data_IF_458801277013
#
_entry.id   IF_458801277013
#
_cell.length_a   1.000
_cell.length_b   1.000
_cell.length_c   1.000
_cell.angle_alpha   90.00
_cell.angle_beta   90.00
_cell.angle_gamma   90.00
#
_symmetry.space_group_name_H-M   'P 1'
#
loop_
_entity.id
_entity.type
_entity.pdbx_description
1 polymer ?
#
# COMPACT_ATOMS: atom_id res chain seq x y z
N UNK A 1 17.51 15.81 -28.30
CA UNK A 1 16.64 15.77 -27.18
C UNK A 1 17.35 15.53 -25.68
N UNK A 2 17.41 17.16 -25.31
CA UNK A 2 17.98 17.02 -23.78
C UNK A 2 16.97 16.20 -22.80
N UNK A 3 17.53 14.94 -22.16
CA UNK A 3 16.76 14.91 -21.26
C UNK A 3 16.23 15.90 -19.86
N UNK A 4 14.74 16.15 -19.27
CA UNK A 4 14.47 17.22 -18.81
C UNK A 4 14.84 16.60 -17.48
N UNK A 5 15.46 17.53 -16.44
CA UNK A 5 15.63 16.89 -15.16
C UNK A 5 14.67 16.41 -14.59
N UNK A 6 14.34 14.98 -13.73
CA UNK A 6 13.40 14.45 -13.18
C UNK A 6 13.20 15.72 -12.34
N UNK A 7 11.80 16.08 -11.81
CA UNK A 7 11.57 16.57 -10.64
C UNK A 7 11.92 16.15 -9.43
N UNK A 8 12.06 16.71 -8.52
CA UNK A 8 13.56 16.86 -7.53
C UNK A 8 13.14 15.36 -6.73
N UNK A 9 11.69 15.26 -6.17
CA UNK A 9 10.94 13.90 -5.67
C UNK A 9 11.25 12.89 -6.32
N UNK A 10 11.51 12.56 -7.69
CA UNK A 10 11.45 11.75 -8.55
C UNK A 10 13.39 10.81 -8.09
N UNK A 11 13.96 11.89 -8.01
CA UNK A 11 15.34 11.91 -7.31
C UNK A 11 16.13 11.55 -5.96
N UNK A 12 14.58 12.02 -5.07
CA UNK A 12 14.89 11.56 -3.88
C UNK A 12 14.24 10.10 -3.54
N UNK A 13 13.03 10.14 -4.64
CA UNK A 13 12.78 8.26 -4.11
C UNK A 13 14.19 7.23 -4.99
N UNK A 14 15.05 7.81 -5.65
CA UNK A 14 15.88 6.76 -6.33
C UNK A 14 16.62 6.36 -5.42
N UNK A 15 16.99 7.34 -4.67
CA UNK A 15 17.98 6.38 -3.00
C UNK A 15 17.18 5.95 -2.85
N UNK A 16 15.89 5.52 -2.45
CA UNK A 16 15.28 4.45 -1.60
C UNK A 16 15.54 3.00 -2.71
N UNK A 17 15.25 2.59 -4.16
CA UNK A 17 15.65 1.70 -4.49
C UNK A 17 16.67 0.82 -4.13
N UNK A 18 16.69 -0.67 -4.28
CA UNK A 18 17.79 -1.44 -3.57
C UNK A 18 18.32 -1.21 -4.99
N UNK A 19 19.76 -1.66 -4.64
CA UNK A 19 21.04 -1.56 -5.55
C UNK A 19 21.74 -2.53 -5.45
N UNK A 20 22.33 -3.64 -4.24
CA UNK A 20 22.73 -4.62 -3.74
C UNK A 20 21.71 -5.93 -3.46
N UNK A 21 21.99 -7.06 -3.65
CA UNK A 21 21.51 -8.11 -2.63
C UNK A 21 20.79 -7.84 -1.74
N UNK A 22 21.70 -7.31 -0.85
CA UNK A 22 21.31 -7.57 0.60
C UNK A 22 20.20 -6.15 0.60
N UNK A 23 20.15 -5.10 0.08
CA UNK A 23 19.23 -4.60 0.12
C UNK A 23 17.86 -4.62 -0.98
N UNK A 24 17.65 -5.48 -1.82
CA UNK A 24 16.90 -7.05 -2.02
C UNK A 24 16.09 -7.28 -1.59
N UNK A 25 17.26 -8.02 -0.27
CA UNK A 25 16.34 -9.08 0.59
C UNK A 25 16.17 -8.23 1.86
N UNK A 26 16.57 -7.00 2.19
CA UNK A 26 15.72 -6.62 2.85
C UNK A 26 14.42 -5.65 2.56
N UNK A 27 14.59 -5.19 1.05
CA UNK A 27 13.14 -4.79 0.61
C UNK A 27 12.12 -5.53 0.10
N UNK A 28 12.36 -6.77 -0.04
CA UNK A 28 11.18 -7.87 0.20
C UNK A 28 10.61 -8.26 1.31
N UNK A 29 11.50 -8.45 1.99
CA UNK A 29 10.97 -8.63 3.69
C UNK A 29 10.10 -7.59 3.96
N UNK A 30 10.69 -6.11 4.17
CA UNK A 30 10.24 -4.84 4.47
C UNK A 30 8.72 -4.86 3.97
N UNK A 31 8.12 -5.17 2.49
CA UNK A 31 7.09 -5.59 1.59
C UNK A 31 6.33 -6.62 2.32
N UNK A 32 6.50 -7.52 3.08
CA UNK A 32 6.49 -8.99 3.27
C UNK A 32 5.24 -8.68 4.75
N UNK A 33 6.79 -7.60 5.47
CA UNK A 33 6.33 -6.81 6.41
C UNK A 33 4.70 -6.36 6.16
N UNK A 34 4.68 -5.07 5.72
CA UNK A 34 3.67 -4.15 5.52
C UNK A 34 2.52 -4.62 4.72
N UNK A 35 2.53 -5.75 3.87
CA UNK A 35 1.45 -6.19 3.69
C UNK A 35 0.99 -7.31 4.47
N UNK A 36 1.54 -7.99 5.41
CA UNK A 36 0.95 -8.46 6.89
C UNK A 36 0.66 -7.84 8.01
N UNK A 37 1.51 -6.76 8.04
CA UNK A 37 0.68 -5.51 9.51
C UNK A 37 -0.21 -5.26 9.30
N UNK A 38 -0.24 -4.21 7.92
CA UNK A 38 -1.06 -3.23 7.34
C UNK A 38 -2.72 -3.86 7.27
N UNK A 39 -2.61 -5.16 6.66
CA UNK A 39 -3.96 -6.16 6.44
C UNK A 39 -4.22 -6.32 7.98
N UNK A 40 -3.23 -6.79 8.66
CA UNK A 40 -4.19 -7.30 10.03
C UNK A 40 -4.66 -5.92 11.13
N UNK A 41 -3.49 -4.61 10.74
CA UNK A 41 -4.33 -3.76 11.50
C UNK A 41 -5.79 -3.28 10.94
N UNK A 42 -5.40 -3.17 9.21
CA UNK A 42 -6.64 -2.17 9.00
C UNK A 42 -7.95 -3.05 7.86
N UNK A 43 -7.43 -4.48 7.94
CA UNK A 43 -8.67 -4.92 7.80
C UNK A 43 -9.16 -6.27 8.86
N UNK A 44 -7.96 -6.36 9.47
CA UNK A 44 -7.67 -7.65 10.55
C UNK A 44 -8.59 -6.66 12.45
N UNK A 45 -8.33 -5.03 12.67
CA UNK A 45 -8.75 -4.80 13.12
C UNK A 45 -9.89 -3.57 12.48
N UNK A 46 -9.64 -2.56 12.14
CA UNK A 46 -10.05 -1.21 12.01
C UNK A 46 -11.71 -1.35 11.18
N UNK A 47 -11.28 -2.04 10.23
CA UNK A 47 -12.69 -2.47 9.19
C UNK A 47 -13.57 -3.53 10.25
N UNK A 48 -13.34 -4.77 11.26
CA UNK A 48 -14.29 -5.63 12.00
C UNK A 48 -14.84 -4.48 12.87
N UNK A 49 -13.71 -3.22 13.24
CA UNK A 49 -14.73 -2.48 14.37
C UNK A 49 -15.90 -1.46 13.34
N UNK A 50 -15.18 -1.45 12.42
CA UNK A 50 -16.32 -0.28 11.61
C UNK A 50 -17.66 -1.27 11.03
N UNK A 51 -17.63 -2.43 10.95
CA UNK A 51 -18.48 -3.56 10.73
C UNK A 51 -19.49 -4.16 11.92
N UNK A 52 -18.56 -3.81 13.72
CA UNK A 52 -19.49 -3.84 14.46
C UNK A 52 -20.43 -2.89 15.07
N UNK A 53 -19.81 -1.48 14.58
CA UNK A 53 -20.28 -0.30 14.92
C UNK A 53 -21.05 0.45 13.78
N UNK A 54 -21.39 0.00 12.67
CA UNK A 54 -22.16 0.47 11.60
C UNK A 54 -22.95 -0.54 11.06
N UNK A 55 -24.26 -0.35 10.32
CA UNK A 55 -25.42 -1.48 9.97
C UNK A 55 -24.88 -1.13 8.45
N UNK A 56 -24.11 -1.01 7.81
CA UNK A 56 -23.14 -0.85 6.75
C UNK A 56 -21.94 -1.23 5.99
N UNK A 57 -22.04 -2.43 5.87
CA UNK A 57 -20.84 -2.68 5.29
C UNK A 57 -19.89 -1.83 4.16
N UNK A 58 -20.92 -1.19 3.35
CA UNK A 58 -19.90 -0.29 2.62
C UNK A 58 -19.24 0.84 3.30
N UNK A 59 -20.39 1.38 4.21
CA UNK A 59 -19.40 2.48 4.72
C UNK A 59 -18.19 1.74 5.79
N UNK A 60 -18.29 1.03 6.51
CA UNK A 60 -16.89 -0.04 7.16
C UNK A 60 -16.39 -0.20 6.35
N UNK A 61 -16.32 -0.55 5.06
CA UNK A 61 -14.86 -0.64 3.48
C UNK A 61 -14.66 0.79 3.45
N UNK A 62 -15.53 1.62 3.08
CA UNK A 62 -15.29 3.14 3.04
C UNK A 62 -14.22 3.67 4.18
N UNK A 63 -14.72 3.76 5.13
CA UNK A 63 -14.14 4.02 5.90
C UNK A 63 -12.84 4.20 6.45
N UNK A 64 -12.96 2.82 6.39
CA UNK A 64 -11.44 2.16 6.58
C UNK A 64 -10.51 2.57 5.63
N UNK A 65 -10.94 2.20 4.61
CA UNK A 65 -9.94 2.39 3.06
C UNK A 65 -9.47 4.39 3.00
N UNK A 66 -10.20 4.75 3.62
CA UNK A 66 -10.19 6.41 3.88
C UNK A 66 -9.05 6.98 5.11
N UNK A 67 -9.26 6.02 6.04
CA UNK A 67 -8.30 6.25 7.26
C UNK A 67 -6.79 5.45 7.08
N UNK A 68 -6.91 4.78 5.83
CA UNK A 68 -5.74 3.92 5.70
C UNK A 68 -5.19 5.25 4.79
N UNK A 69 -5.56 5.30 3.69
CA UNK A 69 -5.09 6.73 2.44
C UNK A 69 -4.48 7.64 3.45
N UNK A 70 -5.10 8.38 4.39
CA UNK A 70 -5.09 9.12 5.22
C UNK A 70 -3.52 9.38 5.93
N UNK A 71 -3.24 7.70 6.45
CA UNK A 71 -2.03 7.70 7.32
C UNK A 71 -0.93 7.78 6.15
N UNK A 72 -1.14 7.87 5.16
CA UNK A 72 0.00 7.94 3.68
C UNK A 72 0.20 9.82 3.41
N UNK A 73 -0.62 10.32 3.83
CA UNK A 73 -0.05 11.86 3.85
C UNK A 73 1.31 12.48 3.66
N UNK A 74 1.97 11.71 4.09
CA UNK A 74 3.72 12.36 3.95
C UNK A 74 3.95 11.73 2.47
N UNK A 75 3.15 10.69 1.86
CA UNK A 75 3.40 10.87 0.43
C UNK A 75 2.98 11.92 -0.70
N UNK A 76 2.25 12.98 -0.31
CA UNK A 76 2.10 13.41 -1.28
C UNK A 76 0.05 13.16 -1.02
N UNK A 77 -0.41 14.31 -2.41
CA UNK A 77 -2.23 13.84 -2.53
C UNK A 77 -2.86 13.01 -3.27
N UNK A 78 -1.36 12.71 -4.33
CA UNK A 78 -2.02 11.91 -5.30
C UNK A 78 -1.79 10.50 -5.10
N UNK A 79 -0.26 9.79 -4.45
CA UNK A 79 -0.31 8.90 -3.92
C UNK A 79 -1.41 8.48 -2.55
N UNK A 80 -2.00 9.82 -1.78
CA UNK A 80 -2.94 9.34 -1.04
C UNK A 80 -4.69 8.88 -1.43
N UNK A 81 -4.76 9.35 -2.68
CA UNK A 81 -5.84 8.71 -3.41
C UNK A 81 -5.81 7.46 -4.29
N UNK A 82 -4.25 7.03 -4.68
CA UNK A 82 -4.42 6.06 -5.11
C UNK A 82 -4.65 4.89 -3.85
N UNK A 83 -3.68 5.49 -2.66
CA UNK A 83 -3.24 4.47 -1.35
C UNK A 83 -4.93 3.96 -1.30
N UNK A 84 -6.31 5.19 -0.77
CA UNK A 84 -7.03 4.96 -0.66
C UNK A 84 -8.16 4.25 -1.55
N UNK A 85 -7.96 4.18 -2.81
CA UNK A 85 -8.85 3.08 -3.60
C UNK A 85 -8.62 1.87 -3.42
N UNK A 86 -7.14 1.73 -3.75
CA UNK A 86 -6.31 0.29 -3.20
C UNK A 86 -6.88 -0.29 -2.04
N UNK A 87 -7.42 0.82 -0.88
CA UNK A 87 -7.40 0.54 0.70
C UNK A 87 -8.68 0.17 0.15
N UNK A 88 -9.47 0.13 -0.65
CA UNK A 88 -11.04 0.28 -0.20
C UNK A 88 -11.30 -1.23 -1.03
N UNK A 89 -10.74 -1.16 -2.27
CA UNK A 89 -10.68 -2.51 -3.02
C UNK A 89 -10.14 -3.58 -2.00
N UNK A 90 -9.23 -3.91 -1.09
CA UNK A 90 -8.18 -5.00 -0.11
C UNK A 90 -9.39 -4.71 0.86
N UNK A 91 -10.36 -3.89 1.44
CA UNK A 91 -11.28 -3.80 2.30
C UNK A 91 -12.59 -4.87 1.69
N UNK A 92 -12.72 -4.28 0.28
CA UNK A 92 -13.99 -4.98 -0.48
C UNK A 92 -13.29 -6.58 -0.37
N UNK A 93 -12.28 -6.72 -0.39
CA UNK A 93 -11.42 -8.33 -0.95
C UNK A 93 -11.63 -9.09 0.65
N UNK A 94 -11.58 -8.41 1.86
CA UNK A 94 -11.09 -8.87 2.67
C UNK A 94 -13.16 -9.16 2.80
N UNK A 95 -14.16 -8.74 3.30
CA UNK A 95 -14.99 -8.71 3.56
C UNK A 95 -15.44 -9.79 2.59
N UNK A 96 -15.02 -9.84 1.62
CA UNK A 96 -15.62 -11.43 0.34
C UNK A 96 -14.84 -12.51 0.40
N UNK A 97 -13.55 -12.69 0.64
CA UNK A 97 -12.96 -13.67 1.18
C UNK A 97 -13.09 -14.39 2.27
N UNK A 98 -13.15 -13.49 3.63
CA UNK A 98 -13.53 -13.48 4.77
C UNK A 98 -12.36 -14.11 5.49
N UNK A 99 -11.28 -14.19 4.68
CA UNK A 99 -9.79 -14.20 5.49
C UNK A 99 -8.94 -13.03 4.82
N UNK A 100 -7.34 -12.78 5.83
CA UNK A 100 -7.06 -11.69 5.41
C UNK A 100 -5.79 -12.15 4.66
N UNK A 101 -5.70 -13.43 4.40
CA UNK A 101 -4.49 -13.99 3.97
C UNK A 101 -4.26 -14.03 2.21
N UNK A 102 -4.88 -13.52 1.75
CA UNK A 102 -5.02 -13.28 0.65
C UNK A 102 -4.60 -11.56 0.30
N UNK A 103 -5.23 -10.73 1.02
CA UNK A 103 -5.16 -9.17 1.17
C UNK A 103 -3.07 -9.59 1.39
N UNK A 104 -2.58 -10.42 2.71
CA UNK A 104 -1.63 -9.53 2.67
C UNK A 104 -0.85 -10.56 1.30
N UNK A 105 -0.91 -11.19 0.61
CA UNK A 105 -0.05 -12.08 -0.05
C UNK A 105 -0.07 -10.57 -1.34
N UNK A 106 -1.44 -10.17 -1.84
CA UNK A 106 -1.49 -9.47 -2.71
C UNK A 106 -1.09 -8.07 -2.41
N UNK A 107 -0.89 -7.63 -1.21
CA UNK A 107 -0.39 -6.36 -0.73
C UNK A 107 0.86 -5.89 -0.40
N UNK A 108 1.84 -7.39 -0.25
CA UNK A 108 3.24 -7.09 -0.01
C UNK A 108 3.90 -7.72 -1.64
N UNK A 109 2.95 -8.35 -2.45
CA UNK A 109 3.39 -8.57 -4.09
C UNK A 109 3.12 -7.18 -4.69
N UNK A 110 2.35 -6.47 -4.01
CA UNK A 110 2.29 -4.79 -4.99
C UNK A 110 3.28 -4.26 -4.55
N UNK A 111 3.54 -3.90 -3.16
CA UNK A 111 4.62 -3.41 -2.59
C UNK A 111 5.74 -4.05 -3.30
N UNK A 112 6.37 -4.50 -3.06
CA UNK A 112 7.33 -5.56 -4.16
C UNK A 112 7.63 -5.32 -5.63
N UNK A 113 6.59 -4.92 -6.09
CA UNK A 113 6.53 -4.72 -7.66
C UNK A 113 6.71 -3.33 -8.01
N UNK A 114 5.84 -2.13 -6.79
CA UNK A 114 6.00 -0.80 -6.82
C UNK A 114 7.05 -0.45 -6.82
N UNK A 115 7.83 -0.47 -5.78
CA UNK A 115 9.77 -0.43 -5.68
C UNK A 115 10.63 -1.30 -7.25
N UNK A 116 10.25 -2.11 -7.37
CA UNK A 116 11.03 -2.48 -8.21
C UNK A 116 10.85 -2.44 -9.62
N UNK A 117 9.04 -2.09 -10.08
CA UNK A 117 8.99 -1.78 -11.23
C UNK A 117 9.34 -0.06 -10.93
N UNK A 118 9.17 1.30 -10.19
CA UNK A 118 10.27 2.15 -10.04
C UNK A 118 11.53 2.36 -10.26
N UNK A 119 12.41 1.17 -9.70
CA UNK A 119 13.58 1.17 -9.75
C UNK A 119 14.07 0.84 -11.33
N UNK A 120 13.71 0.01 -12.12
CA UNK A 120 13.74 -0.03 -13.62
C UNK A 120 13.19 1.07 -14.53
N UNK A 121 12.19 1.70 -14.21
CA UNK A 121 11.74 3.03 -15.17
C UNK A 121 12.58 4.17 -15.03
N UNK A 122 13.23 4.31 -13.38
CA UNK A 122 13.67 5.48 -13.08
C UNK A 122 15.38 5.46 -12.87
N UNK A 123 16.19 4.37 -13.52
CA UNK A 123 17.25 4.14 -14.11
C UNK A 123 17.40 4.78 -15.77
#
# INVERSE_FOLDING_TARGET
MSRLPAPETARSLAILFPKTPLEVGVWLFTAASAGFCEELVFRGYVLRQLLALSDSTAAAVLGQGFVFGVMHAYQGWIPVLHITVLGILFGAMAVWRRTLRVGMVAHGWYDIWAGWLANVLLR
#
